data_IF_423974688755
#
_entry.id   IF_423974688755
#
_cell.length_a   1.000
_cell.length_b   1.000
_cell.length_c   1.000
_cell.angle_alpha   90.00
_cell.angle_beta   90.00
_cell.angle_gamma   90.00
#
_symmetry.space_group_name_H-M   'P 1'
#
loop_
_entity.id
_entity.type
_entity.pdbx_description
1 polymer ?
#
# COMPACT_ATOMS: atom_id res chain seq x y z
N UNK A 1 -13.05 13.79 -9.91
CA UNK A 1 -11.69 13.25 -10.54
C UNK A 1 -11.41 11.85 -9.68
N UNK A 2 -10.96 10.82 -10.88
CA UNK A 2 -10.51 9.87 -10.84
C UNK A 2 -9.10 10.01 -9.87
N UNK A 3 -9.27 9.72 -8.30
CA UNK A 3 -8.26 9.64 -7.14
C UNK A 3 -8.97 9.20 -5.87
N UNK A 4 -8.21 8.87 -4.93
CA UNK A 4 -8.63 8.71 -3.87
C UNK A 4 -7.98 9.39 -2.56
N UNK A 5 -8.64 9.44 -2.00
CA UNK A 5 -8.45 10.47 -0.73
C UNK A 5 -7.65 9.62 0.31
N UNK A 6 -7.49 10.00 1.37
CA UNK A 6 -6.82 9.17 2.72
C UNK A 6 -7.96 8.52 3.30
N UNK A 7 -9.19 8.69 3.74
CA UNK A 7 -10.85 7.60 3.94
C UNK A 7 -10.29 6.33 2.61
N UNK A 8 -10.51 7.33 1.35
CA UNK A 8 -11.03 6.27 -0.13
C UNK A 8 -9.53 4.82 0.07
N UNK A 9 -8.50 5.54 0.55
CA UNK A 9 -7.26 4.35 0.51
C UNK A 9 -7.70 3.62 1.93
N UNK A 10 -8.01 3.98 3.40
CA UNK A 10 -8.08 3.46 4.37
C UNK A 10 -8.98 1.95 4.03
N UNK A 11 -10.48 2.89 3.76
CA UNK A 11 -11.73 1.66 3.01
C UNK A 11 -11.08 0.65 2.28
N UNK A 12 -9.93 1.40 1.34
CA UNK A 12 -9.71 0.22 0.18
C UNK A 12 -8.64 -0.90 1.32
N UNK A 13 -7.92 0.00 1.38
CA UNK A 13 -6.83 -0.95 2.59
C UNK A 13 -7.15 -2.15 3.58
N UNK A 14 -8.39 -1.68 3.80
CA UNK A 14 -9.06 -2.39 5.30
C UNK A 14 -10.15 -3.96 4.76
N UNK A 15 -10.46 -3.19 3.16
CA UNK A 15 -10.89 -4.15 2.45
C UNK A 15 -10.28 -5.49 2.19
N UNK A 16 -9.11 -5.06 0.96
CA UNK A 16 -8.41 -5.70 0.99
C UNK A 16 -7.02 -6.31 1.34
N UNK A 17 -6.71 -5.58 2.22
CA UNK A 17 -5.55 -5.80 2.82
C UNK A 17 -5.58 -5.50 4.54
N UNK A 18 -6.76 -6.50 4.80
CA UNK A 18 -7.15 -5.68 6.45
C UNK A 18 -6.30 -6.95 7.00
N UNK A 19 -5.44 -8.10 6.66
CA UNK A 19 -4.65 -8.62 7.57
C UNK A 19 -3.38 -7.77 7.97
N UNK A 20 -3.13 -7.62 6.37
CA UNK A 20 -1.41 -6.76 6.52
C UNK A 20 -1.60 -5.64 7.58
N UNK A 21 -2.54 -4.72 7.49
CA UNK A 21 -3.00 -3.72 8.35
C UNK A 21 -2.98 -4.07 10.35
N UNK A 22 -3.72 -4.90 10.18
CA UNK A 22 -3.60 -5.87 11.72
C UNK A 22 -2.13 -6.22 11.81
N UNK A 23 -1.54 -6.88 11.04
CA UNK A 23 0.08 -6.90 11.26
C UNK A 23 1.06 -6.05 11.95
N UNK A 24 0.85 -4.81 11.09
CA UNK A 24 1.65 -3.37 11.40
C UNK A 24 1.25 -3.22 12.79
N UNK A 25 0.31 -3.71 13.60
CA UNK A 25 0.24 -2.99 15.21
C UNK A 25 0.41 -1.22 15.09
N UNK A 26 0.05 -0.43 14.07
CA UNK A 26 0.92 0.88 14.02
C UNK A 26 -0.19 1.36 13.30
N UNK A 27 -0.90 2.77 14.37
CA UNK A 27 -1.97 3.02 14.09
C UNK A 27 -2.07 4.08 12.85
N UNK A 28 -0.66 4.50 12.61
CA UNK A 28 -0.59 5.24 11.40
C UNK A 28 0.22 4.80 10.12
N UNK A 29 -0.33 3.70 9.99
CA UNK A 29 0.16 2.80 8.70
C UNK A 29 -0.33 3.26 7.71
N UNK A 30 -1.90 3.67 7.86
CA UNK A 30 -1.84 4.40 6.47
C UNK A 30 -1.95 5.82 6.08
N UNK A 31 -1.56 6.23 7.17
CA UNK A 31 -1.18 7.75 7.25
C UNK A 31 0.75 7.68 5.96
N UNK A 32 1.55 6.64 6.46
CA UNK A 32 2.26 6.44 6.15
C UNK A 32 2.63 6.25 4.48
N UNK A 33 1.40 5.05 4.40
CA UNK A 33 1.22 4.78 3.22
C UNK A 33 1.00 5.74 2.02
N UNK A 34 -0.20 6.60 2.59
CA UNK A 34 -0.54 8.18 1.86
C UNK A 34 0.36 8.89 1.50
N UNK A 35 1.61 9.13 2.31
CA UNK A 35 2.60 9.84 2.24
C UNK A 35 3.36 9.27 0.93
N UNK A 36 3.77 7.88 1.06
CA UNK A 36 4.42 7.19 0.31
C UNK A 36 3.98 6.81 -1.41
N UNK A 37 2.82 7.30 -1.28
CA UNK A 37 1.86 7.63 -2.34
C UNK A 37 1.09 8.76 -3.31
N UNK A 38 1.26 9.79 -2.11
CA UNK A 38 1.20 11.16 -2.22
C UNK A 38 2.14 11.66 -2.26
N UNK A 39 2.79 11.35 -3.96
CA UNK A 39 3.95 12.28 -4.77
C UNK A 39 3.86 13.67 -4.95
N UNK A 40 2.66 14.25 -5.38
CA UNK A 40 2.29 15.67 -5.59
C UNK A 40 2.07 16.21 -3.87
N UNK A 41 1.91 15.38 -3.31
CA UNK A 41 1.58 15.78 -1.40
C UNK A 41 0.05 16.69 -1.47
N UNK A 42 -0.86 16.54 -2.34
CA UNK A 42 -2.05 17.71 -2.50
C UNK A 42 -2.84 16.78 -2.00
N UNK A 43 -2.76 15.19 -0.67
CA UNK A 43 -3.32 14.44 -0.18
C UNK A 43 -4.58 13.07 -1.53
N UNK A 44 -4.07 13.47 -2.69
CA UNK A 44 -4.67 12.77 -3.09
C UNK A 44 -3.93 11.49 -4.30
N UNK A 45 -4.46 10.17 -4.06
CA UNK A 45 -3.35 8.69 -4.54
C UNK A 45 -4.07 8.38 -5.67
N UNK A 46 -3.54 8.35 -7.34
CA UNK A 46 -4.08 8.24 -8.43
C UNK A 46 -3.95 6.67 -8.42
N UNK A 47 -4.23 6.28 -9.52
CA UNK A 47 -4.45 5.03 -9.73
C UNK A 47 -2.87 4.41 -10.33
N UNK A 48 -2.28 4.89 -10.86
CA UNK A 48 -0.72 5.10 -11.08
C UNK A 48 0.17 4.73 -9.65
N UNK A 49 -0.10 5.66 -8.80
CA UNK A 49 0.39 6.19 -7.48
C UNK A 49 0.05 4.89 -6.70
N UNK A 50 -1.27 4.28 -6.83
CA UNK A 50 -1.71 3.23 -5.85
C UNK A 50 -1.00 1.91 -6.34
N UNK A 51 -0.75 1.68 -8.36
CA UNK A 51 -0.03 0.01 -8.70
C UNK A 51 0.93 0.32 -7.96
N UNK A 52 1.95 1.26 -7.85
CA UNK A 52 3.40 1.04 -7.37
C UNK A 52 3.40 0.34 -6.13
N UNK A 53 2.85 0.54 -5.05
CA UNK A 53 2.15 -0.53 -4.01
C UNK A 53 2.41 -2.34 -3.96
N UNK A 54 0.95 -2.49 -5.27
CA UNK A 54 1.23 -3.55 -5.47
C UNK A 54 1.99 -3.87 -6.84
N UNK A 55 3.22 -3.19 -7.46
CA UNK A 55 4.29 -3.81 -7.53
C UNK A 55 5.69 -3.77 -6.87
N UNK A 56 5.52 -2.58 -5.66
CA UNK A 56 6.21 -2.92 -4.31
C UNK A 56 6.04 -4.14 -3.78
N UNK A 57 5.09 -4.60 -3.28
CA UNK A 57 4.27 -5.89 -2.70
C UNK A 57 4.61 -7.19 -3.35
N UNK A 58 4.26 -7.47 -5.11
CA UNK A 58 5.02 -8.14 -5.52
C UNK A 58 6.35 -8.60 -5.19
N UNK A 59 7.05 -7.43 -6.04
CA UNK A 59 8.27 -7.69 -5.73
C UNK A 59 9.00 -8.04 -4.38
N UNK A 60 8.49 -7.74 -3.61
CA UNK A 60 8.97 -7.70 -2.49
C UNK A 60 8.86 -9.54 -1.94
N UNK A 61 7.49 -9.92 -2.82
CA UNK A 61 6.98 -11.03 -2.30
C UNK A 61 8.05 -12.46 -3.49
N UNK A 62 8.04 -12.06 -4.62
CA UNK A 62 9.63 -12.43 -5.15
C UNK A 62 11.01 -12.97 -4.29
N UNK A 63 11.08 -11.66 -4.18
CA UNK A 63 12.12 -11.84 -3.22
C UNK A 63 12.12 -12.43 -2.36
N UNK A 64 11.38 -12.19 -1.21
CA UNK A 64 11.32 -13.72 -0.27
C UNK A 64 11.14 -14.53 -0.60
N UNK A 65 10.27 -15.51 -1.67
CA UNK A 65 10.62 -16.60 -2.04
C UNK A 65 11.40 -17.47 -2.79
N UNK A 66 12.24 -16.10 -3.65
CA UNK A 66 13.48 -16.49 -3.82
C UNK A 66 15.10 -17.15 -2.74
N UNK A 67 14.76 -16.21 -2.07
CA UNK A 67 15.93 -16.33 -0.55
C UNK A 67 15.37 -17.26 0.28
N UNK A 68 14.17 -17.56 0.46
CA UNK A 68 13.68 -18.61 1.47
C UNK A 68 13.08 -19.37 1.20
N UNK A 69 12.55 -19.94 -0.08
CA UNK A 69 11.26 -20.98 -0.29
C UNK A 69 11.71 -21.30 -1.95
N UNK A 70 12.63 -20.96 -2.71
CA UNK A 70 13.65 -21.74 -3.71
C UNK A 70 14.59 -22.33 -3.20
N UNK A 71 14.51 -23.79 -3.82
CA UNK A 71 14.99 -24.80 -3.23
C UNK A 71 16.72 -25.21 -4.01
#
# INVERSE_FOLDING_TARGET
GNYMNREDLQKLLESEFSEFLKNQNDPLTVDKIMKDLDDCRDGRVTFHSYFSLIAGLLCACDDYYVKHMKP
#
